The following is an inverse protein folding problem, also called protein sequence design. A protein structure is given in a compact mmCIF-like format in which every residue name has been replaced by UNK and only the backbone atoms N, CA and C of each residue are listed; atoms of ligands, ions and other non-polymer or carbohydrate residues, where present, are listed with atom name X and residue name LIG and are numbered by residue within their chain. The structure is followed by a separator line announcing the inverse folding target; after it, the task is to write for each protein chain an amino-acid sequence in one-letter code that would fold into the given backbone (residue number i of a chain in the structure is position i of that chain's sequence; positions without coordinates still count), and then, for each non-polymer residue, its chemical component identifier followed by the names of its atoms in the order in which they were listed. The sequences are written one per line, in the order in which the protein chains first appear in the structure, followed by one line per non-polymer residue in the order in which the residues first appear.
data_IF_467685007546
#
_entry.id   IF_467685007546
#
_cell.length_a   1.000
_cell.length_b   1.000
_cell.length_c   1.000
_cell.angle_alpha   90.00
_cell.angle_beta   90.00
_cell.angle_gamma   90.00
#
_symmetry.space_group_name_H-M   'P 1'
#
loop_
_entity.id
_entity.type
_entity.pdbx_description
1 polymer ?
#
# COMPACT_ATOMS: atom_id res chain seq x y z
N UNK A 1 14.05 2.42 -5.53
CA UNK A 1 13.94 1.38 -4.26
C UNK A 1 13.23 1.70 -3.13
N UNK A 2 11.80 1.00 -2.53
CA UNK A 2 11.64 1.25 -1.42
C UNK A 2 11.82 0.27 -0.39
N UNK A 3 12.18 0.92 0.84
CA UNK A 3 12.71 0.36 2.10
C UNK A 3 12.50 0.48 3.44
N UNK A 4 12.55 0.10 4.15
CA UNK A 4 11.80 0.29 5.70
C UNK A 4 13.61 1.04 6.55
N UNK A 5 13.37 2.12 7.70
CA UNK A 5 14.34 2.66 8.46
C UNK A 5 13.84 2.71 9.63
N UNK A 6 14.80 1.94 10.86
CA UNK A 6 14.41 2.49 12.29
C UNK A 6 15.42 3.64 12.11
N UNK A 7 14.14 4.70 13.06
CA UNK A 7 14.49 6.07 13.62
C UNK A 7 15.49 5.72 14.81
N UNK A 8 15.50 6.83 15.98
CA UNK A 8 16.32 6.59 17.19
C UNK A 8 15.21 6.79 18.19
N UNK A 9 14.26 7.03 17.84
CA UNK A 9 12.90 7.31 18.28
C UNK A 9 12.68 5.93 18.29
N UNK A 10 12.40 4.93 17.81
CA UNK A 10 11.70 3.66 17.40
C UNK A 10 10.39 3.42 16.51
N UNK A 11 10.23 4.95 15.91
CA UNK A 11 9.54 4.95 14.64
C UNK A 11 10.25 4.08 13.31
N UNK A 12 9.40 3.74 12.67
CA UNK A 12 9.77 2.91 11.21
C UNK A 12 8.84 3.74 10.27
N UNK A 13 9.59 3.95 8.96
CA UNK A 13 9.92 4.97 7.87
C UNK A 13 10.03 4.07 6.96
N UNK A 14 8.58 4.34 5.42
CA UNK A 14 9.18 3.40 4.54
C UNK A 14 9.64 4.84 3.97
N UNK A 15 10.82 4.71 3.09
CA UNK A 15 11.68 5.23 2.17
C UNK A 15 11.54 4.91 0.59
N UNK A 16 10.73 6.14 0.22
CA UNK A 16 11.53 5.73 -1.48
C UNK A 16 13.23 6.42 -1.75
N UNK A 17 13.59 5.40 -2.55
CA UNK A 17 15.15 5.87 -2.75
C UNK A 17 15.48 5.84 -4.46
N UNK A 18 15.47 7.27 -4.78
CA UNK A 18 16.16 7.01 -6.67
C UNK A 18 17.24 7.68 -6.67
N UNK A 19 18.16 7.18 -6.84
CA UNK A 19 19.84 7.32 -6.67
C UNK A 19 19.85 6.71 -8.88
N UNK A 20 20.89 7.78 -8.90
CA UNK A 20 21.64 8.18 -10.68
C UNK A 20 22.94 8.66 -10.50
N UNK A 21 23.69 8.07 -11.36
CA UNK A 21 25.29 8.31 -11.46
C UNK A 21 25.05 10.47 -12.05
N UNK A 22 26.38 10.29 -11.99
CA UNK A 22 26.32 11.72 -12.90
C UNK A 22 27.61 11.25 -13.63
N UNK A 23 27.82 11.61 -15.21
CA UNK A 23 29.13 11.51 -15.65
C UNK A 23 30.02 12.16 -16.01
N UNK A 24 31.16 12.48 -16.08
CA UNK A 24 31.69 13.40 -16.43
C UNK A 24 31.85 13.14 -18.37
N UNK A 25 32.30 13.80 -19.36
CA UNK A 25 32.63 14.02 -20.65
C UNK A 25 32.71 12.43 -21.65
N UNK A 26 33.82 11.87 -20.62
CA UNK A 26 34.24 10.96 -20.93
C UNK A 26 33.33 9.52 -20.53
N UNK A 27 32.37 9.90 -20.06
CA UNK A 27 31.40 8.73 -19.38
C UNK A 27 31.99 7.82 -18.35
N UNK A 28 32.91 8.71 -17.02
CA UNK A 28 33.22 8.09 -15.87
C UNK A 28 32.37 8.99 -15.13
N UNK A 29 32.03 7.73 -14.30
CA UNK A 29 31.29 8.25 -12.82
C UNK A 29 31.72 9.22 -12.15
N UNK A 30 31.44 10.39 -11.96
CA UNK A 30 32.33 11.50 -10.86
C UNK A 30 31.20 11.65 -9.49
N UNK A 31 30.03 11.06 -10.11
CA UNK A 31 29.39 11.25 -8.97
C UNK A 31 28.30 10.38 -8.84
N UNK A 32 27.57 10.17 -7.85
CA UNK A 32 25.94 9.63 -7.53
C UNK A 32 25.34 10.77 -6.67
N UNK A 33 24.24 11.01 -7.23
CA UNK A 33 23.10 11.53 -6.58
C UNK A 33 21.50 10.90 -6.03
N UNK A 34 20.87 10.88 -5.02
CA UNK A 34 20.09 10.52 -5.11
C UNK A 34 18.49 11.27 -4.10
N UNK A 35 17.89 10.85 -4.31
CA UNK A 35 16.25 11.69 -4.10
C UNK A 35 15.56 10.48 -3.37
N UNK A 36 15.88 10.74 -1.62
CA UNK A 36 14.57 10.07 -0.56
C UNK A 36 13.30 10.71 -0.27
N UNK A 37 12.49 9.58 -0.51
CA UNK A 37 11.03 11.21 -0.04
C UNK A 37 10.55 9.81 0.57
N UNK A 38 10.27 10.20 1.98
CA UNK A 38 9.32 9.23 2.71
C UNK A 38 7.82 9.30 2.57
N UNK A 39 7.76 8.06 2.35
CA UNK A 39 6.48 7.25 1.91
C UNK A 39 5.47 7.27 2.67
N UNK A 40 5.71 6.49 4.04
CA UNK A 40 5.02 6.18 5.16
C UNK A 40 3.54 6.68 5.15
N UNK A 41 3.16 8.13 5.08
CA UNK A 41 1.42 8.17 4.92
C UNK A 41 0.89 7.42 3.78
N UNK A 42 1.22 7.69 2.64
CA UNK A 42 1.25 6.93 0.94
C UNK A 42 0.59 5.04 1.57
N UNK A 43 2.05 4.60 2.02
CA UNK A 43 1.98 3.25 2.82
C UNK A 43 0.86 2.68 3.89
N UNK A 44 0.69 3.76 4.59
CA UNK A 44 -0.66 3.32 5.56
C UNK A 44 -1.95 3.38 4.67
N UNK A 45 -2.10 5.14 3.91
CA UNK A 45 -3.40 4.99 3.18
C UNK A 45 -3.72 3.98 1.85
N UNK A 46 -2.70 3.42 1.66
CA UNK A 46 -2.69 1.90 1.06
C UNK A 46 -3.25 0.69 1.67
N UNK A 47 -2.99 0.49 2.99
CA UNK A 47 -3.04 -0.02 3.81
C UNK A 47 -4.52 -0.37 4.18
N UNK A 48 -4.77 1.32 4.35
CA UNK A 48 -6.09 1.59 4.93
C UNK A 48 -7.30 1.34 3.70
N UNK A 49 -6.86 1.28 2.77
CA UNK A 49 -7.83 1.39 1.61
C UNK A 49 -7.69 -0.08 1.50
N UNK A 50 -6.86 -1.13 1.44
CA UNK A 50 -6.97 -2.96 1.73
C UNK A 50 -8.32 -2.99 2.32
N UNK A 51 -8.03 -2.47 3.54
CA UNK A 51 -9.02 -3.11 5.42
C UNK A 51 -9.87 -3.03 4.68
N UNK A 52 -10.17 -1.49 4.47
CA UNK A 52 -11.68 -1.07 4.17
C UNK A 52 -12.56 -1.66 2.90
N UNK A 53 -12.04 -2.33 1.99
CA UNK A 53 -12.29 -2.95 0.86
C UNK A 53 -12.59 -4.39 1.41
N UNK A 54 -11.67 -5.40 2.03
CA UNK A 54 -11.86 -6.28 3.11
C UNK A 54 -12.93 -6.60 3.31
N UNK A 55 -13.47 -5.15 4.35
CA UNK A 55 -14.39 -5.25 5.07
C UNK A 55 -15.64 -5.01 4.52
N UNK A 56 -15.82 -4.06 3.65
CA UNK A 56 -17.20 -4.07 2.64
C UNK A 56 -17.40 -5.01 2.19
N UNK A 57 -16.31 -6.06 1.19
CA UNK A 57 -16.66 -7.28 0.63
C UNK A 57 -17.07 -8.31 1.27
N UNK A 58 -16.17 -8.44 2.79
CA UNK A 58 -16.99 -9.37 3.81
C UNK A 58 -18.63 -9.24 3.96
N UNK A 59 -19.29 -7.29 4.10
CA UNK A 59 -20.32 -7.06 4.54
C UNK A 59 -21.44 -7.58 3.67
N UNK A 60 -20.61 -7.02 2.10
CA UNK A 60 -21.94 -7.77 1.10
C UNK A 60 -21.79 -8.93 1.00
N UNK A 61 -20.90 -10.03 1.22
CA UNK A 61 -20.89 -11.37 0.92
C UNK A 61 -21.82 -11.83 2.39
N UNK A 62 -21.91 -11.35 2.87
CA UNK A 62 -22.58 -11.55 4.32
C UNK A 62 -24.57 -11.40 4.09
N UNK A 63 -24.81 -10.26 3.88
CA UNK A 63 -25.97 -9.58 3.50
C UNK A 63 -26.65 -10.42 1.82
N UNK A 64 -25.38 -10.59 0.80
CA UNK A 64 -25.87 -11.46 -0.32
C UNK A 64 -26.23 -12.84 0.11
N UNK A 65 -25.70 -13.06 1.44
CA UNK A 65 -26.11 -14.65 1.47
C UNK A 65 -27.26 -14.82 2.61
N UNK A 66 -27.44 -13.56 2.96
CA UNK A 66 -28.79 -13.41 3.44
C UNK A 66 -29.84 -13.10 2.93
N UNK A 67 -29.90 -12.50 1.75
CA UNK A 67 -30.91 -12.47 0.95
C UNK A 67 -31.26 -13.69 0.21
N UNK A 68 -30.06 -14.45 -0.07
CA UNK A 68 -30.37 -15.56 -0.83
C UNK A 68 -31.37 -17.12 -0.29
N UNK A 69 -30.84 -16.53 1.16
CA UNK A 69 -31.27 -17.21 1.91
C UNK A 69 -33.02 -17.08 2.07
N UNK A 70 -33.68 -15.83 2.15
CA UNK A 70 -34.88 -15.53 2.35
C UNK A 70 -35.56 -16.04 1.11
N UNK A 71 -34.99 -15.55 -0.34
CA UNK A 71 -35.62 -15.98 -1.32
C UNK A 71 -35.59 -17.81 -1.28
N UNK A 72 -34.68 -18.33 -1.07
CA UNK A 72 -34.89 -20.33 -1.40
C UNK A 72 -36.00 -20.49 0.27
N UNK A 73 -35.79 -19.89 1.24
CA UNK A 73 -36.49 -20.33 2.41
C UNK A 73 -38.07 -19.25 2.34
N UNK A 74 -38.53 -18.63 1.24
CA UNK A 74 -40.07 -17.77 1.61
C UNK A 74 -41.13 -19.23 1.71
N UNK A 75 -41.53 -18.82 2.55
CA UNK A 75 -43.10 -19.93 2.63
C UNK A 75 -43.40 -19.51 1.22
N UNK A 76 -43.80 -20.58 0.33
CA UNK A 76 -44.65 -20.60 -0.63
C UNK A 76 -45.84 -20.11 -0.34
N UNK A 77 -46.36 -18.95 -1.05
CA UNK A 77 -47.95 -18.99 -1.03
C UNK A 77 -48.66 -19.89 -1.65
#
# INVERSE_FOLDING_TARGET
MQYRISRPDGSIRWIWDHGFPIFDEQGKVIRVVAILADISERKKAELDLVELNQNLEQHVNERTAEVQDLYENAPAG
#
